data_IF_101343970817
#
_entry.id   IF_101343970817
#
_cell.length_a   1.000
_cell.length_b   1.000
_cell.length_c   1.000
_cell.angle_alpha   90.00
_cell.angle_beta   90.00
_cell.angle_gamma   90.00
#
_symmetry.space_group_name_H-M   'P 1'
#
loop_
_entity.id
_entity.type
_entity.pdbx_description
1 polymer ?
#
# COMPACT_ATOMS: atom_id res chain seq x y z
N UNK A 1 -13.43 7.19 -7.23
CA UNK A 1 -12.94 7.25 -6.08
C UNK A 1 -13.25 8.84 -5.93
N UNK A 2 -14.64 9.53 -4.70
CA UNK A 2 -14.00 10.65 -4.16
C UNK A 2 -13.29 11.29 -3.05
N UNK A 3 -13.05 12.29 -3.37
CA UNK A 3 -12.39 12.97 -2.45
C UNK A 3 -12.22 14.53 -1.92
N UNK A 4 -12.86 14.51 -0.28
CA UNK A 4 -12.84 15.73 -0.16
C UNK A 4 -11.63 16.71 -0.48
N UNK A 5 -12.37 18.30 -0.29
CA UNK A 5 -10.84 19.07 -0.83
C UNK A 5 -9.96 19.60 0.25
N UNK A 6 -10.47 19.70 1.11
CA UNK A 6 -9.37 19.96 2.40
C UNK A 6 -8.60 18.65 2.62
N UNK A 7 -8.82 17.03 1.76
CA UNK A 7 -8.20 16.06 1.98
C UNK A 7 -7.35 16.10 1.23
N UNK A 8 -7.47 16.64 0.24
CA UNK A 8 -6.35 16.85 -1.29
C UNK A 8 -5.41 18.31 -0.55
N UNK A 9 -6.01 19.38 -0.33
CA UNK A 9 -5.30 20.48 0.47
C UNK A 9 -3.88 19.98 1.46
N UNK A 10 -4.28 19.08 2.75
CA UNK A 10 -3.61 18.33 3.36
C UNK A 10 -2.31 17.27 3.38
N UNK A 11 -2.20 17.63 1.43
CA UNK A 11 -1.51 16.40 0.83
C UNK A 11 -1.96 15.04 1.13
N UNK A 12 -2.97 14.20 1.17
CA UNK A 12 -3.45 13.13 1.26
C UNK A 12 -3.13 12.47 0.09
N UNK A 13 -2.67 11.01 0.39
CA UNK A 13 -2.40 10.56 -1.26
C UNK A 13 -3.40 8.92 -0.94
N UNK A 14 -3.50 8.33 -2.17
CA UNK A 14 -3.46 6.73 -2.37
C UNK A 14 -2.59 6.29 -2.96
N UNK A 15 -1.56 5.20 -2.00
CA UNK A 15 -1.32 4.54 -2.95
C UNK A 15 -1.94 3.15 -3.26
N UNK A 16 -1.78 2.55 -5.06
CA UNK A 16 -2.75 1.37 -5.14
C UNK A 16 -2.04 0.16 -4.91
N UNK A 17 -2.88 -0.72 -4.50
CA UNK A 17 -2.45 -1.95 -3.78
C UNK A 17 -1.08 -2.82 -4.69
N UNK A 18 -1.09 -2.35 -6.41
CA UNK A 18 -0.36 -2.65 -7.23
C UNK A 18 1.14 -2.11 -6.93
N UNK A 19 1.06 -1.04 -6.11
CA UNK A 19 2.16 -0.28 -6.15
C UNK A 19 2.79 -0.15 -4.76
N UNK A 20 2.34 -1.26 -3.84
CA UNK A 20 2.37 -1.06 -2.56
C UNK A 20 4.03 -2.23 -2.54
N UNK A 21 5.09 -1.93 -1.62
CA UNK A 21 6.29 -2.28 -1.46
C UNK A 21 6.21 -4.15 -1.01
N UNK A 22 4.88 -4.32 -0.59
CA UNK A 22 4.68 -5.62 -0.52
C UNK A 22 4.33 -6.46 -1.49
N UNK A 23 3.93 -5.97 -2.42
CA UNK A 23 2.76 -6.56 -3.71
C UNK A 23 1.92 -7.89 -3.29
N UNK A 24 0.97 -7.08 -2.38
CA UNK A 24 0.38 -8.15 -1.91
C UNK A 24 -0.92 -8.76 -2.87
N UNK A 25 -1.12 -10.34 -2.96
CA UNK A 25 -1.59 -11.32 -3.99
C UNK A 25 -3.42 -11.14 -3.79
N UNK A 26 -3.81 -11.61 -4.67
CA UNK A 26 -5.61 -11.98 -4.48
C UNK A 26 -6.38 -11.27 -5.49
N UNK A 27 -7.29 -12.15 -5.80
CA UNK A 27 -8.46 -11.62 -6.65
C UNK A 27 -9.31 -10.63 -6.64
N UNK A 28 -9.08 -10.44 -5.22
CA UNK A 28 -10.64 -9.13 -4.70
C UNK A 28 -9.36 -8.31 -3.84
N UNK A 29 -9.71 -6.99 -4.48
CA UNK A 29 -8.36 -5.78 -4.43
C UNK A 29 -9.82 -4.89 -3.63
N UNK A 30 -8.80 -4.34 -2.61
CA UNK A 30 -10.04 -3.09 -1.71
C UNK A 30 -9.38 -2.11 -2.03
N UNK A 31 -10.20 -1.17 -3.17
CA UNK A 31 -9.62 0.03 -3.99
C UNK A 31 -10.53 1.37 -3.07
N UNK A 32 -9.84 2.37 -2.54
CA UNK A 32 -10.29 3.25 -1.79
C UNK A 32 -11.56 4.12 -2.51
N UNK A 33 -12.53 3.96 -1.97
CA UNK A 33 -13.75 4.43 -2.52
C UNK A 33 -13.54 6.04 -2.29
N UNK A 34 -13.59 6.96 -0.79
CA UNK A 34 -14.14 7.83 -0.25
C UNK A 34 -13.04 7.89 0.39
N UNK A 35 -12.63 9.56 0.83
CA UNK A 35 -11.80 10.13 1.18
C UNK A 35 -12.09 11.46 2.20
N UNK A 36 -12.62 11.87 3.48
CA UNK A 36 -12.77 13.28 3.77
C UNK A 36 -12.50 13.48 4.87
N UNK A 37 -12.33 14.71 5.33
CA UNK A 37 -12.07 15.17 6.79
C UNK A 37 -13.29 15.09 7.83
N UNK A 38 -13.56 15.85 9.04
CA UNK A 38 -13.81 16.68 9.52
C UNK A 38 -12.94 17.21 10.85
N UNK A 39 -13.62 18.90 11.18
CA UNK A 39 -13.25 19.64 11.82
C UNK A 39 -13.70 20.05 13.13
N UNK A 40 -12.79 19.57 14.69
CA UNK A 40 -13.33 19.34 15.35
C UNK A 40 -14.50 18.91 15.82
N UNK A 41 -14.70 17.59 15.06
CA UNK A 41 -15.69 16.73 15.55
C UNK A 41 -17.25 16.49 14.82
N UNK A 42 -17.15 18.11 13.85
CA UNK A 42 -17.97 18.53 13.41
C UNK A 42 -18.94 18.17 11.96
N UNK A 43 -19.62 17.32 11.85
CA UNK A 43 -20.53 17.55 11.00
C UNK A 43 -21.48 18.09 9.94
N UNK A 44 -21.56 19.54 10.72
CA UNK A 44 -22.41 20.55 10.33
C UNK A 44 -21.66 21.35 9.16
N UNK A 45 -22.23 21.80 7.72
CA UNK A 45 -21.88 22.79 6.92
C UNK A 45 -20.71 23.68 7.66
N UNK A 46 -20.15 23.96 7.30
CA UNK A 46 -18.79 25.14 7.60
C UNK A 46 -17.78 25.38 6.55
N UNK A 47 -17.16 26.50 6.50
CA UNK A 47 -15.68 26.76 5.66
C UNK A 47 -14.59 26.69 5.70
N UNK A 48 -14.70 26.22 7.36
CA UNK A 48 -13.07 26.09 7.75
C UNK A 48 -12.56 25.03 7.57
N UNK A 49 -11.09 25.31 7.76
CA UNK A 49 -10.10 24.00 6.98
C UNK A 49 -10.17 22.84 7.94
N UNK A 50 -10.37 21.77 6.45
CA UNK A 50 -10.89 20.63 7.76
C UNK A 50 -12.25 20.37 7.39
N UNK A 51 -13.56 21.42 6.87
CA UNK A 51 -14.73 20.49 7.13
C UNK A 51 -15.00 19.87 6.07
N UNK A 52 -15.87 19.07 6.50
CA UNK A 52 -16.54 17.77 5.95
C UNK A 52 -16.90 18.33 4.35
N UNK A 53 -17.21 17.39 3.48
CA UNK A 53 -17.79 17.64 2.19
C UNK A 53 -19.49 17.17 2.05
N UNK A 54 -20.15 18.16 1.38
CA UNK A 54 -21.84 18.06 1.46
C UNK A 54 -21.96 16.32 1.18
N UNK A 55 -21.70 15.86 0.42
CA UNK A 55 -21.27 14.49 -0.22
C UNK A 55 -21.41 13.73 1.47
N UNK A 56 -20.22 13.97 1.84
CA UNK A 56 -19.82 13.07 2.99
C UNK A 56 -20.79 12.67 4.02
N UNK A 57 -21.67 13.71 4.34
CA UNK A 57 -22.75 13.76 5.51
C UNK A 57 -23.63 12.95 4.62
N UNK A 58 -23.98 13.61 3.38
CA UNK A 58 -25.41 12.65 3.04
C UNK A 58 -24.98 11.29 2.75
N UNK A 59 -23.69 11.09 3.14
CA UNK A 59 -23.77 9.60 2.69
C UNK A 59 -23.44 8.75 3.82
N UNK A 60 -22.49 9.10 4.88
CA UNK A 60 -22.15 8.88 5.84
C UNK A 60 -22.77 8.99 7.28
N UNK A 61 -23.30 10.16 7.60
CA UNK A 61 -23.98 10.50 8.51
C UNK A 61 -25.14 9.80 8.53
N UNK A 62 -25.49 9.11 9.47
CA UNK A 62 -26.85 8.25 10.23
C UNK A 62 -27.67 9.28 11.11
N UNK A 63 -28.83 9.19 11.54
CA UNK A 63 -29.79 10.33 12.15
C UNK A 63 -29.50 9.22 13.21
N UNK A 64 -30.15 9.44 14.37
CA UNK A 64 -30.02 8.71 15.61
C UNK A 64 -30.64 8.21 15.80
N UNK A 65 -30.57 6.72 16.38
CA UNK A 65 -31.77 5.60 16.46
C UNK A 65 -31.60 4.98 15.19
N UNK A 66 -30.30 5.01 14.31
CA UNK A 66 -30.46 4.34 12.82
C UNK A 66 -29.50 3.17 13.35
N UNK A 67 -30.07 1.77 12.90
CA UNK A 67 -29.03 0.67 13.55
C UNK A 67 -27.79 0.57 12.94
N UNK A 68 -27.24 1.48 12.03
CA UNK A 68 -26.26 1.88 11.43
C UNK A 68 -25.16 2.85 11.39
N UNK A 69 -25.90 3.58 13.01
CA UNK A 69 -25.83 4.86 13.62
C UNK A 69 -24.36 4.86 13.60
N UNK A 70 -23.44 5.85 13.41
CA UNK A 70 -21.92 5.58 13.83
C UNK A 70 -21.87 7.14 15.17
N UNK A 71 -21.49 6.28 16.24
CA UNK A 71 -21.58 6.82 17.40
C UNK A 71 -20.45 7.90 18.06
N UNK A 72 -19.08 7.01 17.00
CA UNK A 72 -17.58 7.73 17.25
C UNK A 72 -17.66 9.36 16.16
N UNK A 73 -18.61 9.51 15.46
CA UNK A 73 -18.95 10.33 14.61
C UNK A 73 -18.09 11.80 15.01
N UNK A 74 -18.14 12.14 16.56
CA UNK A 74 -17.69 13.33 16.97
C UNK A 74 -16.35 13.16 17.11
N UNK A 75 -15.70 12.64 17.29
CA UNK A 75 -14.20 12.30 17.62
C UNK A 75 -13.68 13.29 16.24
N UNK A 76 -12.48 14.28 16.80
CA UNK A 76 -12.06 15.55 16.58
C UNK A 76 -10.27 14.95 16.38
N UNK A 77 -9.94 14.23 16.11
CA UNK A 77 -8.54 13.67 15.94
C UNK A 77 -7.74 12.40 15.55
N UNK A 78 -8.67 12.01 14.55
CA UNK A 78 -9.13 10.14 14.64
C UNK A 78 -8.64 9.86 13.04
N UNK A 79 -8.38 9.09 13.12
CA UNK A 79 -8.05 8.27 11.62
C UNK A 79 -9.57 6.73 12.07
N UNK A 80 -10.09 7.22 10.84
CA UNK A 80 -11.54 6.54 11.13
C UNK A 80 -11.92 5.61 9.10
N UNK A 81 -11.89 4.08 9.17
CA UNK A 81 -11.76 3.85 8.44
C UNK A 81 -12.85 2.37 8.22
N UNK A 82 -13.66 2.74 7.06
CA UNK A 82 -15.06 1.32 6.47
C UNK A 82 -14.67 0.39 5.33
N UNK A 83 -14.68 -0.67 5.90
CA UNK A 83 -14.36 -1.90 4.49
C UNK A 83 -15.47 -2.12 4.14
N UNK A 84 -16.23 -2.10 3.22
CA UNK A 84 -17.48 -2.74 2.12
C UNK A 84 -16.81 -3.92 1.64
N UNK A 85 -17.94 -4.81 1.42
CA UNK A 85 -17.76 -6.50 0.42
C UNK A 85 -18.08 -5.48 -0.89
N UNK A 86 -18.21 -6.49 -1.62
CA UNK A 86 -18.49 -6.55 -3.14
C UNK A 86 -19.68 -6.02 -3.46
N UNK A 87 -20.83 -6.35 -2.66
CA UNK A 87 -22.05 -5.95 -2.76
C UNK A 87 -22.27 -4.55 -1.41
N UNK A 88 -21.47 -4.11 -1.14
CA UNK A 88 -21.31 -2.72 -0.03
C UNK A 88 -21.71 -2.79 0.96
N UNK A 89 -21.45 -3.69 1.12
CA UNK A 89 -22.06 -3.99 3.06
C UNK A 89 -20.44 -4.21 3.78
N UNK A 90 -21.08 -3.48 5.31
CA UNK A 90 -19.52 -3.49 5.69
C UNK A 90 -19.13 -4.42 6.28
N UNK A 91 -17.82 -5.04 6.50
CA UNK A 91 -16.77 -5.81 6.60
C UNK A 91 -16.71 -5.64 7.89
N UNK A 92 -16.36 -6.28 8.83
CA UNK A 92 -16.81 -6.25 10.14
C UNK A 92 -15.50 -7.50 10.74
N UNK A 93 -14.81 -7.33 10.60
CA UNK A 93 -13.85 -8.30 11.16
C UNK A 93 -12.61 -7.68 12.33
N UNK A 94 -12.41 -8.89 13.04
CA UNK A 94 -11.38 -8.42 14.32
C UNK A 94 -10.32 -8.35 13.82
N UNK A 95 -9.38 -6.95 13.94
CA UNK A 95 -7.91 -6.48 13.38
C UNK A 95 -8.00 -6.30 12.21
N UNK A 96 -8.92 -6.03 11.44
CA UNK A 96 -8.88 -5.76 9.74
C UNK A 96 -8.37 -4.60 9.11
N UNK A 97 -8.48 -3.36 10.05
CA UNK A 97 -7.84 -2.55 9.92
C UNK A 97 -6.50 -2.32 10.39
N UNK A 98 -5.27 -1.78 9.43
CA UNK A 98 -4.09 -1.67 9.81
C UNK A 98 -3.26 -0.24 9.80
N UNK A 99 -2.71 0.49 11.37
CA UNK A 99 -2.27 1.91 10.87
C UNK A 99 -0.80 2.04 11.78
N UNK A 100 -0.23 2.63 11.07
CA UNK A 100 1.51 2.96 11.13
C UNK A 100 1.61 4.59 10.84
N UNK A 101 2.67 5.10 11.62
CA UNK A 101 3.35 6.46 11.41
C UNK A 101 5.17 6.35 10.60
N UNK A 102 5.12 5.44 10.60
CA UNK A 102 6.99 5.22 10.13
C UNK A 102 6.98 5.18 8.59
N UNK A 103 5.90 5.49 7.81
CA UNK A 103 5.90 5.50 6.45
C UNK A 103 5.90 4.12 6.01
N UNK A 104 5.05 4.26 4.35
CA UNK A 104 5.14 3.39 3.46
C UNK A 104 5.49 2.40 3.59
N UNK A 105 7.14 2.57 3.71
CA UNK A 105 8.10 1.49 3.21
C UNK A 105 8.28 0.11 3.94
N UNK A 106 7.63 0.50 5.27
CA UNK A 106 7.51 -0.28 6.06
C UNK A 106 6.84 -1.77 5.56
N UNK A 107 6.08 -1.53 4.68
CA UNK A 107 4.79 -2.70 4.28
C UNK A 107 6.09 -3.79 3.34
N UNK A 108 6.52 -3.38 2.80
CA UNK A 108 7.78 -3.67 2.38
C UNK A 108 8.75 -4.73 3.20
N UNK A 109 8.83 -4.57 4.29
CA UNK A 109 9.65 -5.07 4.94
C UNK A 109 9.48 -6.42 5.89
N UNK A 110 9.98 -7.62 5.31
CA UNK A 110 9.80 -9.00 5.44
C UNK A 110 8.95 -9.00 7.54
N UNK A 111 9.56 -8.22 8.27
CA UNK A 111 9.62 -8.12 9.62
C UNK A 111 8.74 -7.49 9.74
N UNK A 112 7.64 -6.69 9.10
CA UNK A 112 6.38 -5.17 9.11
C UNK A 112 5.94 -6.08 10.03
N UNK A 113 5.18 -7.06 10.23
CA UNK A 113 4.27 -7.73 11.57
C UNK A 113 5.15 -7.68 12.87
N UNK A 114 6.24 -7.21 13.01
CA UNK A 114 7.21 -6.80 14.24
C UNK A 114 7.38 -5.70 14.60
N UNK A 115 6.95 -4.84 13.66
CA UNK A 115 6.77 -3.38 13.87
C UNK A 115 5.76 -2.90 15.12
N UNK A 116 5.77 -1.66 15.66
CA UNK A 116 4.80 -0.65 16.54
C UNK A 116 3.74 -0.70 15.32
N UNK A 117 2.30 -1.79 14.67
CA UNK A 117 1.62 -0.99 14.05
C UNK A 117 -0.07 -0.92 15.04
N UNK A 118 -0.59 0.01 15.24
CA UNK A 118 -2.16 -0.32 15.71
C UNK A 118 -3.21 -0.80 15.04
N UNK A 119 -3.78 -1.49 15.70
CA UNK A 119 -5.19 -2.60 14.49
C UNK A 119 -6.10 -1.81 15.03
N UNK A 120 -7.28 -1.78 13.82
CA UNK A 120 -8.49 -1.27 14.65
C UNK A 120 -9.37 -2.74 13.76
N UNK A 121 -10.72 -2.62 14.54
CA UNK A 121 -11.62 -3.71 14.43
C UNK A 121 -12.98 -2.63 14.31
N UNK A 122 -13.37 -2.44 13.35
CA UNK A 122 -14.82 -2.08 12.48
C UNK A 122 -15.86 -2.53 13.99
N UNK A 123 -16.57 -1.38 14.44
CA UNK A 123 -17.86 -1.53 15.53
C UNK A 123 -18.92 -2.33 14.47
N UNK A 124 -19.25 -3.40 15.43
CA UNK A 124 -20.43 -4.07 15.08
C UNK A 124 -21.73 -3.05 14.68
N UNK A 125 -22.08 -2.21 15.23
CA UNK A 125 -23.14 -1.22 15.27
C UNK A 125 -22.75 -0.29 13.56
N UNK A 126 -21.90 0.49 13.39
CA UNK A 126 -21.73 0.99 12.71
C UNK A 126 -21.03 0.46 10.96
N UNK A 127 -19.50 -0.37 11.53
CA UNK A 127 -18.88 -0.84 10.49
C UNK A 127 -17.53 0.22 10.91
N UNK A 128 -17.69 1.16 11.08
CA UNK A 128 -15.94 2.44 11.26
C UNK A 128 -15.15 1.66 12.34
N UNK A 129 -13.70 1.45 12.00
CA UNK A 129 -12.67 1.55 12.74
C UNK A 129 -12.48 2.83 13.51
N UNK A 130 -12.28 2.90 14.49
CA UNK A 130 -11.30 4.17 15.00
C UNK A 130 -9.81 4.16 15.56
N UNK A 131 -8.90 5.16 15.03
CA UNK A 131 -7.86 5.24 16.11
C UNK A 131 -7.80 6.88 16.12
N UNK A 132 -7.76 7.34 17.20
CA UNK A 132 -7.00 8.69 17.94
C UNK A 132 -5.65 8.63 17.07
N UNK A 133 -5.50 10.05 17.04
CA UNK A 133 -3.91 10.24 16.38
C UNK A 133 -3.55 11.82 17.39
N UNK A 134 -2.09 11.78 17.30
CA UNK A 134 -1.42 13.07 18.16
C UNK A 134 -0.45 13.33 17.49
N UNK A 135 0.12 12.99 16.19
CA UNK A 135 1.42 13.62 14.91
C UNK A 135 0.35 14.69 14.33
N UNK A 136 1.60 15.70 14.60
CA UNK A 136 0.74 17.19 13.61
C UNK A 136 2.12 17.54 12.47
N UNK A 137 1.82 18.16 11.64
CA UNK A 137 2.07 19.03 9.97
C UNK A 137 2.21 20.00 10.19
N UNK A 138 2.93 20.54 9.04
CA UNK A 138 2.20 22.47 8.74
C UNK A 138 1.77 22.47 6.99
N UNK A 139 0.81 22.24 6.52
CA UNK A 139 1.03 22.16 4.62
C UNK A 139 1.71 23.05 4.29
N UNK A 140 1.65 24.33 4.73
CA UNK A 140 2.09 25.28 4.06
C UNK A 140 3.47 25.32 3.78
N UNK A 141 3.74 24.34 4.68
CA UNK A 141 5.50 24.16 4.23
C UNK A 141 6.06 22.83 3.11
N UNK A 142 4.66 22.42 2.79
CA UNK A 142 4.50 21.53 2.10
C UNK A 142 4.85 19.98 2.46
N UNK A 143 4.55 19.94 4.14
CA UNK A 143 4.57 18.98 4.72
C UNK A 143 3.25 17.67 4.52
N UNK A 144 3.69 16.85 5.09
CA UNK A 144 2.16 15.60 4.95
C UNK A 144 2.30 15.23 6.24
N UNK A 145 0.98 14.36 6.59
CA UNK A 145 0.84 13.44 7.85
C UNK A 145 0.99 12.49 7.75
N UNK A 146 2.25 11.66 8.89
CA UNK A 146 2.54 10.71 9.29
C UNK A 146 2.07 9.37 8.67
N UNK A 147 0.92 9.53 9.01
CA UNK A 147 0.13 8.37 9.37
C UNK A 147 -0.55 7.46 7.99
N UNK A 148 -0.07 6.45 7.64
CA UNK A 148 -0.60 5.26 6.91
C UNK A 148 -1.78 4.20 7.53
N UNK A 149 -2.93 4.19 6.87
CA UNK A 149 -3.64 2.82 6.86
C UNK A 149 -4.19 2.12 6.00
N UNK A 150 -4.60 0.98 6.14
CA UNK A 150 -5.50 0.54 4.81
C UNK A 150 -5.98 -1.16 5.99
N UNK A 151 -7.06 -1.26 5.22
CA UNK A 151 -7.49 -2.88 5.65
C UNK A 151 -6.08 -3.80 5.40
N UNK A 152 -6.33 -5.25 5.99
CA UNK A 152 -5.24 -6.16 5.47
C UNK A 152 -5.42 -6.98 4.34
N UNK A 153 -4.26 -7.46 3.89
CA UNK A 153 -5.21 -8.00 2.41
C UNK A 153 -4.31 -7.02 0.84
N UNK A 154 -5.02 -7.42 -0.25
CA UNK A 154 -3.98 -6.61 -1.24
C UNK A 154 -5.94 -5.61 -1.72
N UNK A 155 -4.88 -4.49 -0.75
CA UNK A 155 -5.42 -2.84 -1.18
C UNK A 155 -4.41 -1.90 -0.91
N UNK A 156 -5.44 -1.04 -1.77
CA UNK A 156 -5.01 0.29 -1.62
C UNK A 156 -4.78 1.34 -0.01
N UNK A 157 -3.01 1.73 -0.37
CA UNK A 157 -2.99 2.49 1.14
C UNK A 157 -3.13 3.69 1.49
N UNK A 158 -4.11 4.48 2.26
CA UNK A 158 -4.39 5.60 2.63
C UNK A 158 -3.08 6.65 3.33
N UNK A 159 -2.08 7.62 3.00
CA UNK A 159 -1.03 7.92 3.24
C UNK A 159 -1.18 9.31 3.26
N UNK A 160 -0.93 10.19 4.84
CA UNK A 160 -1.09 11.31 4.98
C UNK A 160 -1.56 12.35 6.17
N UNK A 161 -2.49 11.64 7.01
CA UNK A 161 -2.67 11.45 8.15
C UNK A 161 -2.12 11.91 9.28
N UNK A 162 -3.22 13.12 9.37
CA UNK A 162 -2.13 14.00 10.71
C UNK A 162 -3.00 14.95 11.42
N UNK A 163 -2.52 15.61 12.35
CA UNK A 163 -3.23 17.04 12.82
C UNK A 163 -2.44 18.28 11.65
N UNK A 164 -2.96 18.72 10.82
CA UNK A 164 -2.58 19.90 10.27
C UNK A 164 -2.23 21.04 10.88
N UNK A 165 -1.52 22.11 11.12
CA UNK A 165 -1.10 23.00 12.09
C UNK A 165 -1.74 22.96 13.40
N UNK A 166 -1.97 21.60 14.34
CA UNK A 166 -2.38 20.35 14.90
C UNK A 166 -3.88 21.40 15.49
N UNK A 167 -4.56 21.55 14.02
CA UNK A 167 -5.89 21.10 14.23
C UNK A 167 -6.57 19.99 14.53
N UNK A 168 -7.55 20.17 15.20
CA UNK A 168 -8.45 18.53 15.40
C UNK A 168 -9.18 18.54 14.22
N UNK A 169 -8.19 17.93 13.21
CA UNK A 169 -8.94 17.23 12.29
C UNK A 169 -8.95 15.49 12.17
N UNK A 170 -10.09 14.84 12.41
CA UNK A 170 -10.73 13.51 12.00
C UNK A 170 -10.34 13.55 10.76
N UNK A 171 -9.58 12.25 10.23
CA UNK A 171 -9.37 11.67 8.55
C UNK A 171 -10.64 10.18 8.47
N UNK A 172 -11.16 10.50 7.16
CA UNK A 172 -12.18 8.87 6.97
C UNK A 172 -11.65 8.95 5.46
N UNK A 173 -11.59 7.12 5.78
CA UNK A 173 -10.99 6.32 4.23
C UNK A 173 -12.20 5.48 4.12
N UNK A 174 -12.89 5.03 3.05
CA UNK A 174 -14.00 4.15 2.94
C UNK A 174 -13.40 3.29 1.77
N UNK A 175 -13.07 2.26 1.80
CA UNK A 175 -12.38 0.90 0.56
C UNK A 175 -13.75 0.02 0.35
N UNK A 176 -13.79 -0.36 -1.03
CA UNK A 176 -14.86 -1.15 -1.38
C UNK A 176 -14.06 -2.11 -2.16
N UNK A 177 -14.40 -3.27 -1.32
CA UNK A 177 -13.62 -4.80 -2.33
C UNK A 177 -14.29 -4.79 -3.99
N UNK A 178 -13.23 -4.88 -4.88
CA UNK A 178 -13.03 -4.87 -6.08
C UNK A 178 -12.91 -6.84 -6.61
N UNK A 179 -13.51 -7.24 -7.84
CA UNK A 179 -12.68 -8.24 -8.53
C UNK A 179 -11.45 -7.15 -9.30
N UNK A 180 -10.36 -8.06 -9.41
CA UNK A 180 -8.82 -7.28 -9.60
C UNK A 180 -9.41 -8.21 -11.02
N UNK A 181 -9.19 -6.99 -12.60
CA UNK A 181 -9.54 -7.44 -13.58
C UNK A 181 -8.84 -8.50 -13.99
N UNK A 182 -8.63 -9.72 -14.40
CA UNK A 182 -8.17 -10.92 -15.29
C UNK A 182 -8.08 -9.72 -16.16
N UNK A 183 -6.65 -10.20 -17.08
CA UNK A 183 -6.35 -9.98 -18.14
C UNK A 183 -7.30 -10.59 -19.27
N UNK A 184 -7.92 -10.02 -19.88
CA UNK A 184 -8.75 -10.65 -21.08
C UNK A 184 -7.46 -11.17 -22.05
N UNK A 185 -7.84 -12.52 -21.71
CA UNK A 185 -7.11 -13.28 -22.80
C UNK A 185 -7.68 -13.32 -24.46
N UNK A 186 -7.15 -12.11 -25.15
CA UNK A 186 -7.29 -12.16 -26.59
C UNK A 186 -7.03 -13.15 -27.14
N UNK A 187 -7.44 -14.53 -27.36
CA UNK A 187 -7.04 -15.28 -28.89
C UNK A 187 -7.32 -14.51 -29.85
N UNK A 188 -6.33 -15.13 -30.55
CA UNK A 188 -6.30 -14.50 -32.02
C UNK A 188 -6.90 -15.23 -33.21
N UNK A 189 -8.28 -14.32 -33.70
CA UNK A 189 -8.51 -14.57 -35.03
C UNK A 189 -9.09 -12.94 -35.53
N UNK A 190 -8.16 -12.57 -36.66
CA UNK A 190 -8.18 -11.22 -37.74
C UNK A 190 -7.74 -10.38 -37.70
N UNK A 191 -6.95 -10.08 -38.09
CA UNK A 191 -5.66 -9.38 -38.97
C UNK A 191 -6.66 -7.59 -39.44
N UNK A 192 -6.27 -6.61 -38.46
CA UNK A 192 -6.01 -5.66 -39.36
C UNK A 192 -5.91 -3.99 -38.12
N UNK A 193 -4.29 -3.55 -38.44
CA UNK A 193 -4.24 -2.16 -38.32
C UNK A 193 -3.83 -1.93 -37.03
N UNK A 194 -2.24 -1.66 -36.80
CA UNK A 194 -1.40 -0.85 -35.96
C UNK A 194 -1.17 -1.22 -35.07
N UNK A 195 -0.94 -2.17 -34.27
CA UNK A 195 -0.34 -2.40 -32.81
C UNK A 195 0.82 -2.14 -32.22
N UNK A 196 0.89 -1.03 -31.42
CA UNK A 196 2.10 -0.66 -30.71
C UNK A 196 2.07 -1.72 -29.88
N UNK A 197 3.82 -2.72 -29.34
CA UNK A 197 3.55 -3.58 -28.53
C UNK A 197 3.26 -2.79 -27.02
N UNK A 198 2.19 -3.81 -26.65
CA UNK A 198 1.97 -3.84 -24.87
C UNK A 198 2.77 -5.04 -24.50
N UNK A 199 3.35 -5.05 -23.84
CA UNK A 199 4.16 -6.41 -23.55
C UNK A 199 3.62 -6.38 -21.48
N UNK A 200 3.43 -7.91 -21.68
CA UNK A 200 2.36 -8.27 -20.48
C UNK A 200 2.95 -7.44 -19.34
N UNK A 201 2.43 -7.25 -18.43
CA UNK A 201 2.41 -6.73 -17.07
C UNK A 201 4.08 -7.28 -16.43
N UNK A 202 4.07 -8.99 -16.81
CA UNK A 202 5.14 -9.73 -15.56
C UNK A 202 6.01 -9.11 -16.41
N UNK A 203 6.13 -9.22 -17.57
CA UNK A 203 7.46 -8.83 -18.47
C UNK A 203 7.67 -7.06 -18.63
N UNK A 204 7.32 -6.38 -18.43
CA UNK A 204 7.56 -5.11 -17.83
C UNK A 204 8.43 -4.91 -16.88
N UNK A 205 8.31 -5.67 -15.56
CA UNK A 205 9.36 -5.25 -14.09
C UNK A 205 10.43 -6.62 -15.14
N UNK A 206 10.82 -6.83 -15.32
CA UNK A 206 11.45 -8.20 -15.46
C UNK A 206 12.43 -7.32 -16.61
N UNK A 207 11.39 -6.85 -17.12
CA UNK A 207 12.40 -5.48 -18.69
C UNK A 207 12.81 -4.84 -17.84
N UNK A 208 12.41 -3.89 -16.96
CA UNK A 208 12.89 -2.82 -16.38
C UNK A 208 14.08 -3.05 -15.64
N UNK A 209 14.28 -4.16 -15.17
CA UNK A 209 14.75 -5.08 -14.01
C UNK A 209 16.92 -5.16 -15.20
N UNK A 210 15.78 -5.90 -16.24
CA UNK A 210 16.98 -6.50 -17.15
C UNK A 210 17.94 -5.19 -17.95
N UNK A 211 16.86 -4.42 -18.05
CA UNK A 211 17.39 -2.45 -18.60
C UNK A 211 18.49 -2.41 -17.53
N UNK A 212 18.09 -1.88 -16.14
CA UNK A 212 18.67 -1.35 -14.75
C UNK A 212 19.59 -2.02 -14.72
N UNK A 213 20.07 -3.17 -14.81
CA UNK A 213 21.18 -4.17 -14.49
C UNK A 213 21.87 -4.22 -15.78
N UNK A 214 21.12 -4.11 -17.09
CA UNK A 214 21.99 -4.47 -18.48
C UNK A 214 22.69 -3.01 -18.23
N UNK A 215 22.26 -1.74 -18.19
CA UNK A 215 23.11 -0.04 -17.80
C UNK A 215 23.60 -0.20 -16.75
N UNK A 216 24.13 -1.28 -15.67
CA UNK A 216 25.54 -1.78 -14.85
C UNK A 216 26.21 -2.48 -15.50
N UNK A 217 26.10 -3.10 -16.39
CA UNK A 217 26.90 -4.44 -17.22
C UNK A 217 26.42 -5.64 -15.98
N UNK A 218 25.49 -5.90 -15.54
CA UNK A 218 25.69 -6.78 -15.06
C UNK A 218 23.85 -7.77 -15.60
N UNK A 219 24.36 -9.17 -15.77
CA UNK A 219 23.04 -10.02 -16.50
C UNK A 219 22.04 -10.26 -15.27
N UNK A 220 20.28 -9.76 -15.89
CA UNK A 220 20.17 -10.11 -15.05
C UNK A 220 19.38 -11.86 -15.28
N UNK A 221 19.17 -12.43 -14.83
CA UNK A 221 18.64 -13.57 -14.40
C UNK A 221 17.93 -14.13 -13.10
N UNK A 222 16.55 -14.00 -13.09
CA UNK A 222 15.35 -13.57 -12.20
C UNK A 222 15.42 -15.38 -11.34
N UNK A 223 15.83 -16.32 -12.49
CA UNK A 223 15.76 -17.73 -11.61
C UNK A 223 17.24 -18.44 -11.84
N UNK A 224 18.15 -17.56 -11.24
CA UNK A 224 19.70 -18.09 -11.02
C UNK A 224 19.46 -18.56 -9.54
N UNK A 225 19.85 -19.52 -9.27
CA UNK A 225 20.08 -19.77 -7.87
C UNK A 225 20.50 -18.97 -7.03
N UNK A 226 21.91 -18.35 -7.69
CA UNK A 226 22.21 -17.23 -6.45
C UNK A 226 21.22 -16.21 -6.54
N UNK A 227 20.52 -15.38 -7.54
CA UNK A 227 19.60 -14.72 -7.22
C UNK A 227 18.43 -14.83 -6.19
N UNK A 228 18.37 -16.29 -6.29
CA UNK A 228 17.03 -17.02 -5.42
C UNK A 228 17.23 -16.97 -4.34
N UNK A 229 18.86 -17.46 -3.88
CA UNK A 229 19.67 -17.71 -2.67
C UNK A 229 19.56 -16.38 -1.80
N UNK A 230 20.02 -15.24 -2.96
CA UNK A 230 20.13 -14.16 -1.91
C UNK A 230 19.09 -13.29 -1.56
N UNK A 231 17.69 -13.49 -2.26
CA UNK A 231 16.50 -13.37 -1.94
C UNK A 231 16.32 -13.53 -0.70
N UNK A 232 16.29 -14.71 -0.36
CA UNK A 232 15.98 -15.87 0.72
C UNK A 232 16.80 -15.05 1.94
N UNK A 233 18.14 -15.01 1.79
CA UNK A 233 19.35 -14.26 2.81
C UNK A 233 19.35 -12.65 2.70
N UNK A 234 18.51 -11.91 2.32
CA UNK A 234 18.28 -10.56 2.38
C UNK A 234 19.73 -9.82 1.82
N UNK A 235 20.40 -10.09 0.76
CA UNK A 235 22.09 -10.17 0.35
C UNK A 235 21.41 -8.78 -0.73
N UNK A 236 20.42 -8.03 -0.62
CA UNK A 236 20.14 -6.92 -1.73
C UNK A 236 21.06 -6.93 -3.17
N UNK A 237 20.51 -6.15 -4.13
CA UNK A 237 21.49 -5.86 -5.60
C UNK A 237 22.52 -6.46 -5.75
N UNK A 238 22.47 -7.38 -7.27
CA UNK A 238 23.42 -8.33 -7.40
C UNK A 238 24.52 -6.80 -7.74
N UNK A 239 25.85 -6.53 -7.80
CA UNK A 239 27.01 -5.80 -7.67
C UNK A 239 27.74 -6.14 -8.94
N UNK A 240 27.80 -7.94 -9.34
CA UNK A 240 28.78 -8.49 -10.32
C UNK A 240 28.14 -8.98 -11.26
N UNK A 241 28.51 -9.53 -12.33
CA UNK A 241 27.98 -10.68 -13.16
C UNK A 241 28.39 -11.64 -12.34
N UNK A 242 28.12 -12.91 -12.16
CA UNK A 242 28.54 -14.28 -12.00
C UNK A 242 29.66 -14.73 -12.63
N UNK A 243 31.06 -15.01 -11.76
CA UNK A 243 31.83 -15.50 -12.25
C UNK A 243 32.66 -17.15 -11.73
N UNK A 244 33.42 -17.80 -12.44
CA UNK A 244 34.54 -18.61 -11.77
C UNK A 244 35.40 -18.34 -11.22
N UNK A 245 36.18 -18.60 -10.18
CA UNK A 245 36.97 -18.79 -9.35
C UNK A 245 37.39 -20.32 -8.32
N UNK A 246 38.46 -20.67 -8.80
CA UNK A 246 39.18 -22.33 -8.10
C UNK A 246 37.73 -23.13 -7.96
N UNK A 247 37.22 -23.69 -9.03
CA UNK A 247 36.08 -24.33 -8.71
C UNK A 247 34.38 -23.90 -8.60
N UNK A 248 34.59 -22.76 -7.99
CA UNK A 248 33.79 -22.02 -7.61
C UNK A 248 33.16 -21.12 -8.71
N UNK A 249 31.63 -21.00 -8.49
CA UNK A 249 30.81 -20.49 -8.99
C UNK A 249 30.27 -19.01 -8.09
N UNK A 250 30.76 -17.46 -8.48
CA UNK A 250 30.34 -16.28 -7.51
C UNK A 250 29.85 -15.52 -7.65
N UNK A 251 29.30 -14.49 -7.01
CA UNK A 251 28.46 -13.41 -7.31
C UNK A 251 28.46 -12.35 -6.30
N UNK A 252 28.88 -11.56 -6.48
CA UNK A 252 28.74 -10.42 -5.47
C UNK A 252 27.54 -9.48 -5.61
N UNK A 253 27.09 -9.34 -4.37
CA UNK A 253 25.47 -8.44 -3.95
C UNK A 253 26.04 -7.10 -2.72
N UNK A 254 24.85 -6.78 -2.49
CA UNK A 254 24.84 -5.80 -2.07
C UNK A 254 25.72 -5.26 0.00
N UNK A 255 24.95 -6.90 0.20
CA UNK A 255 25.68 -7.45 1.93
C UNK A 255 26.48 -8.57 2.01
N UNK A 256 26.96 -9.35 0.21
CA UNK A 256 27.60 -10.02 0.60
C UNK A 256 28.11 -10.68 -0.57
N UNK A 257 29.10 -11.81 -0.19
CA UNK A 257 29.26 -12.88 -1.84
C UNK A 257 28.81 -14.01 -1.78
N UNK A 258 27.88 -14.58 -2.58
CA UNK A 258 27.14 -15.63 -2.85
C UNK A 258 28.33 -16.40 -3.74
N UNK A 259 28.51 -17.68 -3.23
CA UNK A 259 29.25 -18.73 -3.77
C UNK A 259 28.52 -20.08 -3.72
N UNK A 260 29.10 -20.83 -4.77
CA UNK A 260 29.14 -22.64 -4.78
C UNK A 260 30.00 -23.51 -5.20
N UNK A 261 30.40 -24.37 -5.13
CA UNK A 261 31.26 -25.15 -6.23
C UNK A 261 30.13 -25.57 -7.24
N UNK A 262 30.87 -25.70 -8.28
CA UNK A 262 30.63 -25.32 -9.74
C UNK A 262 29.65 -26.60 -10.27
N UNK A 263 28.80 -27.08 -10.28
CA UNK A 263 27.66 -27.54 -10.71
C UNK A 263 26.56 -28.31 -8.90
N UNK A 264 26.88 -27.82 -8.14
CA UNK A 264 26.45 -28.20 -6.52
C UNK A 264 25.40 -26.74 -6.27
N UNK A 265 24.52 -27.04 -6.93
CA UNK A 265 23.70 -25.59 -6.58
C UNK A 265 22.75 -26.44 -4.97
N UNK A 266 22.46 -27.09 -4.59
CA UNK A 266 22.08 -27.43 -3.39
C UNK A 266 23.27 -26.65 -2.38
N UNK A 267 24.38 -26.80 -2.48
CA UNK A 267 25.32 -26.37 -1.63
C UNK A 267 25.76 -24.66 -1.83
N UNK A 268 24.55 -24.21 -2.29
CA UNK A 268 25.38 -22.25 -1.94
C UNK A 268 25.07 -21.78 -0.41
N UNK A 269 26.25 -21.15 -0.40
CA UNK A 269 26.36 -20.34 0.61
C UNK A 269 26.51 -19.07 0.59
N UNK A 270 27.24 -17.75 1.73
CA UNK A 270 27.16 -16.35 1.18
C UNK A 270 28.38 -16.09 2.37
N UNK A 271 29.27 -15.18 2.20
CA UNK A 271 30.11 -14.62 2.90
C UNK A 271 30.05 -13.36 2.63
N UNK A 272 30.58 -12.70 4.21
CA UNK A 272 30.49 -10.74 3.80
C UNK A 272 31.75 -10.60 3.22
N UNK A 273 31.70 -9.36 3.11
CA UNK A 273 32.60 -8.75 2.11
C UNK A 273 34.10 -8.78 2.62
#
# INVERSE_FOLDING_TARGET
MRVGDWAKNFGVRVVPSEQRPDNPPGDIVYRVKDIFTTRDGSWEPSDQPGARPQWARDTYLRPWGAPDYFDDAGGDHNLFARVLDLDGQPVKRQDLIICWSDGLHLLGRPDFDQFIKMTMTPKEKSGWGNQPIWNSFSPERGEVGAWCWCPRGAVDVVVGGGLPNNWHVSWFAVWQAERRQGGVVVTPDGDNGSTTPVLPPGDLLDTVRSQVWAAAHIVYNRDSSFAVYARVHNLGAPLTNEINIGGYRTQGFAQGIVYAPTGQWQSINHTSW
#
